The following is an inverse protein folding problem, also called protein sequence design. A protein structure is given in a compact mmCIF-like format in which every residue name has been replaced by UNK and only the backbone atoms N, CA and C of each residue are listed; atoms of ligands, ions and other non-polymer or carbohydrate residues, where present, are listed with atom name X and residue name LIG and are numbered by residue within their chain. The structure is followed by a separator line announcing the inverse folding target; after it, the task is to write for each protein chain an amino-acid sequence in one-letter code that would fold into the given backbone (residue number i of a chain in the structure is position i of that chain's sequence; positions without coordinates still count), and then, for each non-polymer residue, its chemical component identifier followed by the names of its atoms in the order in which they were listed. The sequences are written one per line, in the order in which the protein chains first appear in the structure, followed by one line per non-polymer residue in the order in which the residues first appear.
data_IF_382196153635
#
_entry.id   IF_382196153635
#
_cell.length_a   1.000
_cell.length_b   1.000
_cell.length_c   1.000
_cell.angle_alpha   90.00
_cell.angle_beta   90.00
_cell.angle_gamma   90.00
#
_symmetry.space_group_name_H-M   'P 1'
#
loop_
_entity.id
_entity.type
_entity.pdbx_description
1 polymer ?
#
# COMPACT_ATOMS: atom_id res chain seq x y z
N UNK A 1 15.09 15.11 34.76
CA UNK A 1 16.25 14.81 34.03
C UNK A 1 15.22 14.45 32.46
N UNK A 2 15.28 15.33 31.81
CA UNK A 2 14.81 14.66 30.54
C UNK A 2 15.92 14.58 29.10
N UNK A 3 15.66 13.02 28.98
CA UNK A 3 16.90 12.15 28.23
C UNK A 3 16.22 12.10 26.88
N UNK A 4 16.59 13.35 26.18
CA UNK A 4 16.34 13.11 24.29
C UNK A 4 17.79 12.33 24.05
N UNK A 5 17.00 10.93 23.99
CA UNK A 5 17.90 10.06 23.17
C UNK A 5 17.61 10.40 22.07
N UNK A 6 19.02 10.60 20.67
CA UNK A 6 19.23 11.07 19.93
C UNK A 6 19.04 9.89 18.54
N UNK A 7 18.79 10.39 17.40
CA UNK A 7 19.23 9.59 16.38
C UNK A 7 20.35 9.03 16.42
N UNK A 8 20.39 7.51 16.10
CA UNK A 8 21.36 6.75 15.27
C UNK A 8 21.80 7.16 14.23
N UNK A 9 21.96 8.26 13.29
CA UNK A 9 22.35 7.73 12.29
C UNK A 9 23.73 7.14 11.79
N UNK A 10 23.87 6.43 11.31
CA UNK A 10 24.34 4.76 10.98
C UNK A 10 24.82 4.52 9.46
N UNK A 11 24.92 5.22 9.12
CA UNK A 11 25.83 5.18 7.64
C UNK A 11 26.71 3.76 7.47
N UNK A 12 26.18 2.64 7.78
CA UNK A 12 27.12 1.35 7.43
C UNK A 12 26.28 0.73 6.66
N UNK A 13 26.47 1.04 5.18
CA UNK A 13 25.97 0.11 3.97
C UNK A 13 26.83 -1.30 3.74
N UNK A 14 26.48 -2.00 4.65
CA UNK A 14 27.26 -3.39 4.46
C UNK A 14 26.24 -4.53 4.67
N UNK A 15 25.32 -4.49 3.87
CA UNK A 15 23.84 -5.05 3.66
C UNK A 15 24.28 -6.48 3.05
N UNK A 16 24.51 -7.84 4.12
CA UNK A 16 23.88 -8.96 4.19
C UNK A 16 23.92 -9.13 6.20
N UNK A 17 23.01 -8.69 7.01
CA UNK A 17 22.87 -8.97 8.02
C UNK A 17 21.03 -9.98 8.01
N UNK A 18 21.59 -10.94 8.14
CA UNK A 18 19.83 -11.40 8.75
C UNK A 18 19.60 -11.51 10.19
N UNK A 19 19.51 -10.39 10.58
CA UNK A 19 18.63 -9.49 11.69
C UNK A 19 17.81 -10.37 11.69
N UNK A 20 17.25 -11.14 12.50
CA UNK A 20 16.20 -11.86 13.52
C UNK A 20 15.44 -13.01 12.36
N UNK A 21 16.44 -13.68 11.68
CA UNK A 21 15.85 -14.79 10.28
C UNK A 21 14.91 -14.04 9.20
N UNK A 22 15.28 -12.50 9.21
CA UNK A 22 14.72 -12.27 7.85
C UNK A 22 16.42 -11.10 6.66
N UNK A 23 16.17 -11.02 5.54
CA UNK A 23 17.00 -10.17 4.79
C UNK A 23 16.76 -8.91 4.63
N UNK A 24 17.40 -7.92 4.30
CA UNK A 24 16.73 -6.67 4.13
C UNK A 24 17.76 -6.17 3.04
N UNK A 25 16.64 -5.26 2.11
CA UNK A 25 17.20 -4.71 0.90
C UNK A 25 16.60 -3.51 0.95
N UNK A 26 17.84 -2.35 0.15
CA UNK A 26 17.02 -1.48 -0.30
C UNK A 26 16.36 -1.57 -1.69
N UNK A 27 15.25 -0.78 -1.79
CA UNK A 27 14.26 -0.62 -3.01
C UNK A 27 13.80 0.56 -3.33
N UNK A 28 13.95 0.49 -4.94
CA UNK A 28 13.60 1.48 -5.79
C UNK A 28 11.99 1.06 -6.58
N UNK A 29 11.00 1.27 -6.17
CA UNK A 29 9.89 1.07 -7.33
C UNK A 29 9.55 2.55 -8.56
N UNK A 30 9.74 2.78 -9.50
CA UNK A 30 9.22 3.18 -10.32
C UNK A 30 7.71 2.96 -10.58
N UNK A 31 6.80 4.24 -10.11
CA UNK A 31 5.11 3.88 -10.68
C UNK A 31 4.87 4.91 -11.38
N UNK A 32 4.20 4.63 -12.69
CA UNK A 32 3.88 6.03 -13.53
C UNK A 32 2.49 5.25 -14.55
N UNK A 33 2.51 6.12 -15.38
CA UNK A 33 1.33 5.59 -16.72
C UNK A 33 2.31 5.15 -17.32
N UNK A 34 2.32 3.92 -18.13
CA UNK A 34 2.93 3.42 -19.22
C UNK A 34 2.05 3.68 -20.45
N UNK A 35 0.80 3.94 -20.35
CA UNK A 35 0.04 3.69 -21.44
C UNK A 35 -1.01 4.93 -21.68
N UNK A 36 -1.34 5.48 -23.00
CA UNK A 36 -2.55 6.10 -23.30
C UNK A 36 -3.62 5.65 -22.81
N UNK A 37 -4.01 4.33 -22.32
CA UNK A 37 -5.19 3.57 -22.44
C UNK A 37 -5.35 3.13 -20.97
N UNK A 38 -4.69 3.40 -19.67
CA UNK A 38 -4.92 2.71 -18.17
C UNK A 38 -5.20 3.82 -17.46
N UNK A 39 -6.12 4.70 -17.07
CA UNK A 39 -6.34 5.73 -15.81
C UNK A 39 -5.07 5.55 -14.58
N UNK A 40 -4.04 5.72 -14.92
CA UNK A 40 -2.74 5.22 -13.91
C UNK A 40 -3.26 7.23 -12.70
N UNK A 41 -3.78 7.13 -11.74
CA UNK A 41 -3.92 7.12 -10.58
C UNK A 41 -2.40 7.81 -10.09
N UNK A 42 -2.36 8.78 -8.75
CA UNK A 42 -3.68 8.95 -7.36
C UNK A 42 -3.53 10.48 -7.44
N UNK A 43 -3.80 10.71 -5.55
CA UNK A 43 -3.99 11.96 -5.57
C UNK A 43 -5.21 12.84 -6.08
N UNK A 44 -6.55 12.56 -5.15
CA UNK A 44 -8.07 13.23 -5.77
C UNK A 44 -7.67 14.84 -5.60
N UNK A 45 -6.97 15.69 -6.69
CA UNK A 45 -7.16 16.88 -6.54
C UNK A 45 -8.47 17.16 -7.90
N UNK A 46 -9.23 18.31 -7.51
CA UNK A 46 -10.39 18.91 -8.38
C UNK A 46 -9.79 19.99 -9.08
N UNK A 47 -9.21 19.67 -10.27
CA UNK A 47 -8.76 20.87 -11.25
C UNK A 47 -9.78 22.15 -11.47
N UNK A 48 -9.10 23.02 -12.02
CA UNK A 48 -9.80 24.38 -11.84
C UNK A 48 -11.62 24.44 -12.41
N UNK A 49 -11.61 22.92 -13.02
CA UNK A 49 -13.14 22.52 -13.81
C UNK A 49 -13.92 21.84 -12.85
N UNK A 50 -13.21 21.81 -11.56
CA UNK A 50 -13.89 19.94 -10.61
C UNK A 50 -13.61 18.95 -11.37
N UNK A 51 -12.56 19.02 -12.02
CA UNK A 51 -12.25 17.11 -12.49
C UNK A 51 -11.55 16.80 -11.78
N UNK A 52 -11.60 15.49 -11.94
CA UNK A 52 -10.82 14.99 -10.43
C UNK A 52 -9.72 13.55 -11.19
N UNK A 53 -8.50 14.39 -10.85
CA UNK A 53 -7.17 13.92 -11.54
C UNK A 53 -6.49 13.39 -10.62
N UNK A 54 -5.48 12.57 -11.37
CA UNK A 54 -4.54 11.72 -11.08
C UNK A 54 -3.15 11.74 -10.83
N UNK A 55 -2.67 12.56 -10.14
CA UNK A 55 -1.13 12.30 -9.90
C UNK A 55 -0.72 11.57 -8.44
N UNK A 56 0.93 11.36 -8.36
CA UNK A 56 1.40 11.18 -6.81
C UNK A 56 1.64 12.14 -6.12
N UNK A 57 1.65 12.44 -4.90
CA UNK A 57 2.19 13.13 -3.96
C UNK A 57 3.27 13.13 -3.44
N UNK A 58 4.39 13.96 -2.94
CA UNK A 58 5.33 13.64 -2.35
C UNK A 58 4.99 13.35 -1.17
N UNK A 59 5.71 12.49 -0.79
CA UNK A 59 5.57 11.72 1.04
C UNK A 59 3.97 10.63 0.81
N UNK A 60 3.61 10.18 -0.63
CA UNK A 60 2.41 9.16 -0.66
C UNK A 60 3.31 7.77 -0.46
N UNK A 61 2.57 7.05 0.25
CA UNK A 61 3.57 5.78 0.84
C UNK A 61 2.47 4.19 0.48
N UNK A 62 3.23 3.56 -0.04
CA UNK A 62 3.01 2.39 -0.32
C UNK A 62 3.45 1.18 0.17
N UNK A 63 3.09 -0.26 0.56
CA UNK A 63 3.49 -1.22 1.50
C UNK A 63 4.03 -1.74 0.21
N UNK A 64 4.59 -2.96 0.48
CA UNK A 64 5.82 -3.97 -0.45
C UNK A 64 5.75 -5.09 0.69
N UNK A 65 5.71 -6.51 0.03
CA UNK A 65 5.80 -7.77 0.31
C UNK A 65 6.25 -8.53 -0.85
N UNK A 66 7.46 -9.45 -0.77
CA UNK A 66 8.22 -10.34 -1.40
C UNK A 66 7.20 -11.92 -1.40
N UNK A 67 6.07 -12.16 -2.41
CA UNK A 67 5.28 -12.98 -2.17
C UNK A 67 5.92 -14.60 -2.92
N UNK A 68 7.04 -14.27 -2.85
CA UNK A 68 7.91 -15.51 -3.00
C UNK A 68 8.43 -16.23 -1.93
N UNK A 69 8.20 -15.51 -1.30
CA UNK A 69 8.26 -15.94 0.89
C UNK A 69 7.10 -16.82 1.18
N UNK A 70 5.85 -16.85 0.27
CA UNK A 70 5.20 -17.97 0.64
C UNK A 70 4.39 -18.24 1.39
N UNK A 71 4.19 -16.47 2.56
CA UNK A 71 3.12 -16.95 3.38
C UNK A 71 4.10 -17.23 4.40
N UNK A 72 5.65 -17.27 4.37
CA UNK A 72 6.61 -17.69 5.75
C UNK A 72 7.12 -16.88 6.09
N UNK A 73 6.67 -15.34 6.11
CA UNK A 73 7.10 -14.06 6.86
C UNK A 73 6.74 -14.42 8.64
N UNK A 74 7.75 -13.42 9.03
CA UNK A 74 7.37 -13.48 10.49
C UNK A 74 7.22 -12.49 10.70
N UNK A 75 7.50 -11.40 9.81
CA UNK A 75 7.22 -9.56 10.36
C UNK A 75 5.51 -9.24 10.48
N UNK A 76 5.38 -8.44 11.61
CA UNK A 76 4.13 -8.23 12.31
C UNK A 76 3.20 -7.03 11.27
N UNK A 77 4.37 -6.44 10.31
CA UNK A 77 3.77 -5.60 9.39
C UNK A 77 4.87 -5.54 7.90
N UNK A 78 3.99 -4.51 7.13
CA UNK A 78 4.87 -4.54 5.64
C UNK A 78 5.47 -4.09 5.79
N UNK A 79 6.78 -3.78 5.08
CA UNK A 79 7.53 -3.04 4.63
C UNK A 79 7.07 -1.88 3.69
N UNK A 80 7.49 -0.48 3.99
CA UNK A 80 6.70 0.49 3.86
C UNK A 80 7.84 1.27 2.47
N UNK A 81 7.06 1.96 1.75
CA UNK A 81 8.35 2.73 0.70
C UNK A 81 7.85 4.42 0.38
N UNK A 82 8.00 4.90 0.50
CA UNK A 82 7.46 6.28 0.37
C UNK A 82 8.34 7.25 -0.68
N UNK A 83 6.73 7.83 -1.62
CA UNK A 83 7.48 8.87 -2.96
C UNK A 83 8.08 9.90 -2.54
N UNK A 84 9.34 9.98 -3.28
CA UNK A 84 10.12 11.28 -3.08
C UNK A 84 9.62 12.64 -3.83
N UNK A 85 8.87 12.43 -5.03
CA UNK A 85 8.68 13.31 -5.26
C UNK A 85 6.57 13.69 -5.82
N UNK A 86 6.02 14.75 -5.96
CA UNK A 86 4.87 14.76 -5.78
C UNK A 86 4.39 15.51 -6.89
N UNK A 87 3.13 15.72 -7.64
CA UNK A 87 2.51 16.50 -8.49
C UNK A 87 2.87 15.96 -9.82
N UNK A 88 3.09 14.46 -10.04
CA UNK A 88 3.57 14.30 -11.36
C UNK A 88 2.50 12.94 -11.98
N UNK A 89 2.33 12.35 -13.06
CA UNK A 89 1.94 11.35 -13.59
C UNK A 89 2.56 10.20 -13.14
N UNK A 90 3.62 10.43 -12.26
CA UNK A 90 4.57 9.27 -11.92
C UNK A 90 5.58 9.53 -11.14
N UNK A 91 6.10 8.40 -9.89
CA UNK A 91 6.86 8.59 -9.09
C UNK A 91 7.70 7.95 -8.76
N UNK A 92 9.08 7.93 -7.72
CA UNK A 92 9.86 6.96 -7.41
C UNK A 92 9.25 7.01 -6.28
N UNK A 93 9.16 5.75 -5.70
CA UNK A 93 9.19 4.94 -3.99
C UNK A 93 10.50 4.33 -3.71
N UNK A 94 11.09 4.96 -2.05
CA UNK A 94 11.99 4.42 -2.12
C UNK A 94 11.71 3.84 -0.39
N UNK A 95 12.68 3.05 -0.17
CA UNK A 95 12.66 2.43 1.39
C UNK A 95 13.87 0.94 1.34
N UNK A 96 13.14 0.35 2.35
CA UNK A 96 13.77 -1.02 2.37
C UNK A 96 12.73 -2.51 2.48
N UNK A 97 13.14 -3.11 1.96
CA UNK A 97 11.91 -4.65 1.92
C UNK A 97 12.40 -6.25 2.52
N UNK A 98 11.73 -6.46 3.40
CA UNK A 98 12.16 -7.79 4.38
C UNK A 98 11.80 -8.94 3.47
N UNK A 99 12.52 -9.71 3.16
CA UNK A 99 12.61 -10.74 2.59
C UNK A 99 13.03 -12.04 3.45
N UNK A 100 11.61 -13.12 3.37
CA UNK A 100 12.20 -14.08 4.61
C UNK A 100 13.58 -14.83 3.89
N UNK A 101 13.72 -14.93 2.61
CA UNK A 101 14.57 -15.78 2.05
C UNK A 101 15.60 -14.97 0.95
N UNK A 102 16.61 -15.48 1.02
CA UNK A 102 17.81 -14.16 0.18
C UNK A 102 17.22 -13.99 -1.27
N UNK A 103 17.10 -13.03 -1.79
CA UNK A 103 16.84 -12.85 -3.42
C UNK A 103 17.02 -13.60 -4.42
N UNK A 104 16.47 -13.90 -5.42
CA UNK A 104 16.89 -14.31 -6.51
C UNK A 104 15.64 -13.85 -7.35
N UNK A 105 16.27 -13.62 -8.98
CA UNK A 105 15.70 -13.61 -9.95
C UNK A 105 14.36 -14.44 -9.75
N UNK A 106 13.29 -13.71 -10.65
CA UNK A 106 11.47 -13.86 -10.46
C UNK A 106 11.50 -14.02 -9.60
N UNK A 107 11.61 -13.73 -8.26
CA UNK A 107 11.26 -13.35 -7.11
C UNK A 107 9.97 -12.11 -7.28
N UNK A 108 8.93 -12.07 -6.79
CA UNK A 108 7.71 -11.71 -7.15
C UNK A 108 7.36 -10.66 -6.30
N UNK A 109 7.24 -9.63 -6.03
CA UNK A 109 6.64 -8.34 -5.40
C UNK A 109 5.15 -8.10 -5.46
N UNK A 110 4.63 -7.44 -4.32
CA UNK A 110 3.55 -7.03 -4.69
C UNK A 110 3.91 -6.19 -3.77
N UNK A 111 3.03 -5.12 -4.59
CA UNK A 111 2.46 -3.43 -3.81
C UNK A 111 1.50 -2.83 -3.74
N UNK A 112 1.38 -2.30 -2.57
CA UNK A 112 -0.18 -1.71 -2.20
C UNK A 112 -0.04 -0.33 -1.89
N UNK A 113 -1.34 0.28 -2.37
CA UNK A 113 -1.38 1.51 -1.80
C UNK A 113 -3.07 1.93 -0.82
N UNK A 114 -3.02 2.76 -0.38
CA UNK A 114 -2.32 3.45 0.67
C UNK A 114 -1.79 2.77 1.63
N UNK A 115 -0.21 2.62 2.13
CA UNK A 115 -0.07 2.06 3.50
C UNK A 115 -0.18 2.63 4.61
N UNK A 116 -0.98 4.14 4.57
CA UNK A 116 -1.59 4.75 5.79
C UNK A 116 -2.49 3.91 5.79
N UNK A 117 -3.46 3.03 5.39
CA UNK A 117 -4.25 2.09 5.95
C UNK A 117 -3.87 1.09 7.13
N UNK A 118 -2.73 0.82 7.12
CA UNK A 118 -1.99 -0.43 7.92
C UNK A 118 -2.41 0.16 8.92
N UNK A 119 -1.74 1.62 9.15
CA UNK A 119 -1.69 2.45 10.67
C UNK A 119 -3.24 2.36 11.29
N UNK A 120 -3.90 2.83 10.20
CA UNK A 120 -5.35 3.49 10.87
C UNK A 120 -6.30 2.30 10.50
N UNK A 121 -6.11 1.45 9.97
CA UNK A 121 -7.13 -0.20 10.04
C UNK A 121 -7.77 -0.02 8.91
N UNK A 122 -7.59 0.35 8.11
CA UNK A 122 -8.77 0.63 6.63
C UNK A 122 -7.80 -0.87 6.20
N UNK A 123 -6.39 -1.37 6.25
CA UNK A 123 -6.13 -2.90 5.54
C UNK A 123 -5.07 -3.36 6.83
N UNK A 124 -6.06 -4.63 7.14
CA UNK A 124 -5.53 -5.39 7.84
C UNK A 124 -4.93 -6.79 7.77
N UNK A 125 -3.71 -7.59 8.48
CA UNK A 125 -3.82 -8.72 8.06
C UNK A 125 -4.45 -9.63 8.04
N UNK A 126 -4.55 -10.64 7.36
CA UNK A 126 -5.07 -11.72 6.97
C UNK A 126 -4.95 -13.21 6.81
N UNK A 127 -5.27 -14.05 7.42
CA UNK A 127 -4.59 -15.49 7.08
C UNK A 127 -5.07 -15.74 5.13
N UNK A 128 -4.13 -16.41 5.26
CA UNK A 128 -4.54 -17.03 3.60
C UNK A 128 -5.39 -18.19 3.59
N UNK A 129 -5.55 -19.08 4.92
CA UNK A 129 -6.59 -20.12 4.93
C UNK A 129 -7.96 -19.60 5.02
N UNK A 130 -8.78 -20.27 4.66
CA UNK A 130 -10.18 -19.72 4.58
C UNK A 130 -10.83 -20.70 5.79
N UNK A 131 -11.41 -19.71 6.85
CA UNK A 131 -12.46 -20.33 7.68
C UNK A 131 -14.17 -20.66 7.55
N UNK A 132 -14.77 -21.44 7.65
CA UNK A 132 -15.73 -21.82 7.41
C UNK A 132 -16.45 -21.85 8.21
N UNK A 133 -18.10 -20.96 8.64
CA UNK A 133 -18.91 -21.24 9.97
C UNK A 133 -20.42 -21.41 9.37
N UNK A 134 -20.98 -22.55 9.87
CA UNK A 134 -22.03 -23.42 9.25
C UNK A 134 -23.47 -22.65 10.32
N UNK A 135 -24.20 -22.38 10.38
CA UNK A 135 -25.45 -21.89 10.67
C UNK A 135 -26.93 -21.59 10.54
N UNK A 136 -27.79 -22.41 10.75
CA UNK A 136 -28.96 -21.89 10.52
C UNK A 136 -29.36 -22.32 9.32
N UNK A 137 -28.50 -23.26 8.39
CA UNK A 137 -28.92 -23.47 6.73
C UNK A 137 -28.02 -22.19 6.15
N UNK A 138 -27.10 -21.48 6.76
CA UNK A 138 -25.92 -20.40 6.11
C UNK A 138 -24.74 -20.96 6.46
N UNK A 139 -24.03 -20.75 5.40
CA UNK A 139 -22.28 -21.22 5.26
C UNK A 139 -21.57 -19.86 4.93
N UNK A 140 -20.68 -19.23 5.84
CA UNK A 140 -20.31 -18.23 5.40
C UNK A 140 -18.66 -18.53 5.35
N UNK A 141 -17.83 -18.13 4.55
CA UNK A 141 -16.54 -18.34 4.37
C UNK A 141 -15.69 -16.94 4.72
N UNK A 142 -14.75 -16.85 5.49
CA UNK A 142 -13.88 -15.67 5.69
C UNK A 142 -12.30 -16.12 6.06
N UNK A 143 -11.40 -15.33 6.47
CA UNK A 143 -10.26 -15.35 6.48
C UNK A 143 -9.88 -14.84 7.47
N UNK A 144 -9.32 -15.55 8.52
CA UNK A 144 -9.11 -15.20 9.57
C UNK A 144 -8.34 -14.09 9.76
N UNK A 145 -8.02 -13.33 11.12
CA UNK A 145 -6.97 -12.35 11.43
C UNK A 145 -5.59 -13.07 11.38
N UNK A 146 -4.63 -12.75 10.76
CA UNK A 146 -2.85 -12.83 10.64
C UNK A 146 -2.56 -12.01 11.80
N UNK A 147 -1.38 -12.52 12.66
CA UNK A 147 -0.34 -11.86 13.72
C UNK A 147 0.96 -11.83 12.22
N UNK A 148 1.12 -12.21 11.64
CA UNK A 148 1.96 -11.89 10.28
C UNK A 148 1.80 -11.54 8.84
N UNK A 149 2.51 -10.93 8.17
CA UNK A 149 2.25 -10.56 6.99
C UNK A 149 2.03 -11.66 6.04
N UNK A 150 1.18 -11.56 5.24
CA UNK A 150 0.55 -12.32 4.05
C UNK A 150 0.63 -11.81 2.85
N UNK A 151 0.01 -12.58 1.81
CA UNK A 151 -0.13 -11.85 0.54
C UNK A 151 -1.21 -11.38 0.67
N UNK A 152 -2.25 -11.71 1.53
CA UNK A 152 -3.67 -10.98 1.58
C UNK A 152 -3.64 -10.22 2.46
N UNK A 153 -4.54 -9.25 2.52
CA UNK A 153 -4.99 -8.40 3.26
C UNK A 153 -6.61 -7.94 3.40
N UNK A 154 -6.86 -7.65 4.84
CA UNK A 154 -8.02 -7.39 4.38
C UNK A 154 -8.23 -5.40 4.06
N UNK A 155 -10.11 -5.35 3.61
CA UNK A 155 -10.06 -3.73 3.61
C UNK A 155 -11.53 -3.62 4.41
N UNK A 156 -11.25 -2.72 4.97
CA UNK A 156 -12.25 -2.50 6.28
C UNK A 156 -12.34 -1.12 5.63
N UNK A 157 -14.23 -1.06 5.14
CA UNK A 157 -14.20 0.49 4.94
C UNK A 157 -15.34 0.95 5.84
N UNK A 158 -15.41 0.53 7.39
CA UNK A 158 -16.09 0.57 8.12
C UNK A 158 -16.10 2.50 8.75
N UNK A 159 -14.84 2.69 8.37
CA UNK A 159 -14.06 4.09 9.13
C UNK A 159 -14.45 5.13 8.14
N UNK A 160 -14.62 5.35 6.64
CA UNK A 160 -14.69 5.72 5.39
C UNK A 160 -15.84 7.07 5.96
N UNK A 161 -15.26 8.57 5.77
CA UNK A 161 -15.66 9.36 6.24
C UNK A 161 -16.65 10.42 5.08
N UNK A 162 -16.48 9.81 4.16
CA UNK A 162 -16.80 10.69 2.32
C UNK A 162 -15.66 11.80 2.18
N UNK A 163 -14.70 12.01 3.28
CA UNK A 163 -13.42 13.34 2.29
C UNK A 163 -13.07 12.80 1.41
N UNK A 164 -12.85 13.27 0.66
CA UNK A 164 -11.76 13.51 -0.30
C UNK A 164 -10.53 12.70 0.38
N UNK A 165 -9.80 14.04 1.20
CA UNK A 165 -8.37 13.09 2.20
C UNK A 165 -8.68 12.49 2.24
N UNK A 166 -9.57 11.77 3.28
CA UNK A 166 -9.76 10.51 3.80
C UNK A 166 -10.07 8.97 2.48
N UNK A 167 -10.60 9.21 1.58
CA UNK A 167 -10.72 8.49 0.76
C UNK A 167 -9.29 8.24 -0.17
N UNK A 168 -8.74 9.60 -0.53
CA UNK A 168 -7.75 9.21 -1.07
C UNK A 168 -6.14 8.68 -0.31
N UNK A 169 -5.98 9.12 0.76
CA UNK A 169 -4.87 8.53 1.53
C UNK A 169 -5.36 7.25 2.54
N UNK A 170 -6.80 6.86 2.71
CA UNK A 170 -7.24 5.60 3.45
C UNK A 170 -8.05 4.41 2.76
N UNK A 171 -8.47 4.90 1.52
CA UNK A 171 -9.68 3.91 0.95
C UNK A 171 -9.58 3.90 -0.45
N UNK A 172 -8.75 4.54 -0.97
CA UNK A 172 -8.67 4.33 -2.47
C UNK A 172 -7.66 3.64 -2.71
N UNK A 173 -7.69 1.95 -2.77
CA UNK A 173 -7.39 0.67 -2.73
C UNK A 173 -6.09 0.55 -4.01
N UNK A 174 -5.24 0.00 -4.38
CA UNK A 174 -4.65 -0.62 -5.60
C UNK A 174 -3.78 -1.76 -4.77
N UNK A 175 -3.47 -2.05 -6.19
CA UNK A 175 -2.51 -3.22 -6.14
C UNK A 175 -1.19 -3.09 -7.12
N UNK A 176 -0.36 -3.38 -7.60
CA UNK A 176 0.43 -3.81 -8.82
C UNK A 176 1.43 -4.61 -8.31
N UNK A 177 2.19 -5.91 -9.22
CA UNK A 177 3.48 -6.08 -8.95
C UNK A 177 4.43 -6.64 -10.04
N UNK A 178 5.84 -6.94 -9.87
CA UNK A 178 6.85 -6.95 -10.76
C UNK A 178 7.33 -8.28 -10.34
N UNK A 179 8.23 -8.64 -11.28
CA UNK A 179 9.51 -9.74 -11.39
C UNK A 179 10.30 -9.05 -10.86
N UNK A 180 11.26 -9.57 -10.16
CA UNK A 180 13.24 -9.03 -9.58
C UNK A 180 13.57 -10.05 -10.99
N UNK A 181 13.89 -8.97 -11.70
CA UNK A 181 15.16 -9.33 -12.96
C UNK A 181 16.63 -9.56 -12.45
N UNK A 182 16.88 -9.02 -12.05
CA UNK A 182 18.60 -9.34 -11.39
C UNK A 182 18.45 -9.03 -9.52
N UNK A 183 19.41 -9.52 -9.20
CA UNK A 183 20.30 -9.67 -7.92
C UNK A 183 21.12 -9.19 -7.71
N UNK A 184 21.63 -7.61 -7.32
CA UNK A 184 22.27 -6.95 -7.33
C UNK A 184 23.74 -7.89 -6.64
N UNK A 185 24.72 -7.98 -7.11
CA UNK A 185 26.21 -8.08 -6.87
C UNK A 185 26.71 -7.29 -5.68
N UNK A 186 26.62 -5.98 -5.99
CA UNK A 186 27.12 -5.07 -5.24
C UNK A 186 26.73 -3.67 -4.68
N UNK A 187 25.25 -3.31 -5.10
CA UNK A 187 24.77 -2.45 -4.34
C UNK A 187 23.53 -2.91 -4.16
N UNK A 188 22.89 -2.71 -2.88
CA UNK A 188 21.77 -3.36 -1.92
C UNK A 188 20.92 -2.43 -2.17
N UNK A 189 20.56 -1.95 -3.81
CA UNK A 189 19.78 -1.47 -4.28
C UNK A 189 18.55 -2.07 -5.04
N UNK A 190 17.63 -2.96 -5.24
CA UNK A 190 16.54 -3.80 -6.01
C UNK A 190 15.94 -2.66 -7.09
N UNK A 191 15.90 -2.57 -8.44
CA UNK A 191 14.27 -1.82 -8.69
C UNK A 191 13.84 -2.68 -9.61
N UNK A 192 12.60 -1.98 -9.08
CA UNK A 192 10.93 -2.62 -9.51
C UNK A 192 10.31 -1.62 -10.05
N UNK A 193 9.18 -2.37 -10.93
CA UNK A 193 8.04 -1.03 -11.71
C UNK A 193 7.00 -1.24 -11.23
N UNK A 194 5.91 -0.59 -10.52
CA UNK A 194 4.36 -1.19 -9.98
C UNK A 194 3.87 -0.61 -11.09
N UNK A 195 3.18 -1.13 -11.75
CA UNK A 195 1.91 -0.93 -12.58
C UNK A 195 0.27 -0.97 -11.78
N UNK A 196 0.19 0.16 -11.12
CA UNK A 196 -1.25 0.21 -10.10
C UNK A 196 -2.36 -0.19 -10.71
N UNK A 197 -2.85 -0.81 -10.08
CA UNK A 197 -4.76 -1.54 -10.85
C UNK A 197 -5.61 -0.34 -9.56
N UNK A 198 -6.35 -0.25 -10.10
CA UNK A 198 -7.32 0.51 -8.61
C UNK A 198 -8.45 -0.57 -8.44
N UNK A 199 -8.82 -1.01 -7.07
CA UNK A 199 -9.67 -1.66 -6.85
C UNK A 199 -10.80 -1.41 -6.27
N UNK A 200 -10.92 -0.08 -5.55
CA UNK A 200 -12.26 0.18 -5.28
C UNK A 200 -12.35 2.01 -6.32
N UNK A 201 -13.84 2.09 -6.62
CA UNK A 201 -14.45 2.98 -7.39
C UNK A 201 -15.29 3.60 -6.10
N UNK A 202 -15.49 5.12 -5.99
CA UNK A 202 -16.11 5.63 -4.61
C UNK A 202 -17.02 6.90 -5.92
N UNK A 203 -18.23 6.56 -5.64
CA UNK A 203 -19.52 7.20 -5.70
C UNK A 203 -19.70 8.23 -4.97
N UNK A 204 -19.67 9.48 -5.31
CA UNK A 204 -20.60 10.50 -4.51
C UNK A 204 -21.69 11.16 -4.83
N UNK A 205 -22.72 10.74 -4.25
CA UNK A 205 -24.23 11.71 -4.51
C UNK A 205 -24.11 12.65 -3.17
N UNK A 206 -24.56 13.40 -4.28
CA UNK A 206 -25.27 15.05 -3.82
C UNK A 206 -26.83 15.18 -3.90
N UNK A 207 -26.94 15.09 -2.75
CA UNK A 207 -28.87 15.25 -2.64
C UNK A 207 -28.83 16.39 -2.42
N UNK A 208 -30.28 16.92 -3.56
CA UNK A 208 -30.74 18.37 -3.21
C UNK A 208 -32.26 18.03 -2.56
N UNK A 209 -32.11 18.74 -1.49
CA UNK A 209 -33.22 18.87 -0.57
C UNK A 209 -34.19 19.79 -2.13
N UNK A 210 -34.84 19.34 -2.23
CA UNK A 210 -36.55 19.77 -3.24
C UNK A 210 -37.20 19.57 -2.01
N UNK A 211 -37.61 21.14 -1.74
CA UNK A 211 -38.97 21.37 -0.85
C UNK A 211 -38.67 21.46 0.85
N UNK A 212 -36.86 22.18 0.91
CA UNK A 212 -36.83 22.34 2.65
C UNK A 212 -38.09 23.25 3.22
N UNK A 213 -38.73 23.58 4.09
CA UNK A 213 -39.75 24.38 4.82
C UNK A 213 -39.00 25.56 4.32
N UNK A 214 -39.76 26.10 3.72
CA UNK A 214 -40.44 27.69 3.63
C UNK A 214 -40.01 28.42 4.46
N UNK A 215 -38.93 29.16 4.47
CA UNK A 215 -38.48 29.39 5.94
C UNK A 215 -39.31 30.62 5.74
N UNK A 216 -40.25 31.43 6.24
CA UNK A 216 -41.26 32.73 7.02
C UNK A 216 -40.72 32.98 7.94
N UNK A 217 -40.12 34.32 8.34
CA UNK A 217 -40.20 34.78 9.48
C UNK A 217 -38.62 34.65 9.80
#
# INVERSE_FOLDING_TARGET
MIGFTACSDTDNVNGDVAQDGSYVYNVEVSAGTDSATHAATRTLKLDEQNNVLSRWAAGDKIFIYNTADNNQSKEQTYSTLTSKSGGSKGTSFQGTVKSKNPLKVNNKFAFFYPAAGLEEGSVGLVSTSESTESNQGVTISYHDVSNTITEYVSLNMNKQNGTLENIDKKFDFNWGSDLLKEVPQNVNNIKLKANFERKVAIWGMKFKIVNGPSGTG
#
